data_IF_337371504446
#
_entry.id   IF_337371504446
#
_cell.length_a   1.000
_cell.length_b   1.000
_cell.length_c   1.000
_cell.angle_alpha   90.00
_cell.angle_beta   90.00
_cell.angle_gamma   90.00
#
_symmetry.space_group_name_H-M   'P 1'
#
loop_
_entity.id
_entity.type
_entity.pdbx_description
1 polymer ?
#
# COMPACT_ATOMS: atom_id res chain seq x y z
N UNK A 1 -0.49 -12.08 1.32
CA UNK A 1 -1.39 -12.56 0.27
C UNK A 1 -0.49 -12.44 -1.04
N UNK A 2 -1.05 -13.23 -1.78
CA UNK A 2 -0.61 -12.80 -3.84
C UNK A 2 -1.51 -12.12 -3.76
N UNK A 3 -0.59 -10.71 -4.70
CA UNK A 3 -2.01 -9.76 -5.11
C UNK A 3 -0.80 -9.27 -6.39
N UNK A 4 -1.66 -9.19 -7.15
CA UNK A 4 -1.36 -8.21 -8.35
C UNK A 4 -2.16 -7.29 -8.87
N UNK A 5 -1.75 -5.57 -8.77
CA UNK A 5 -2.55 -4.60 -8.94
C UNK A 5 -2.11 -3.74 -10.46
N UNK A 6 -3.24 -3.18 -11.33
CA UNK A 6 -3.08 -2.20 -12.07
C UNK A 6 -3.91 -1.25 -11.97
N UNK A 7 -3.04 -0.06 -12.24
CA UNK A 7 -3.57 1.17 -12.21
C UNK A 7 -3.50 2.24 -13.73
N UNK A 8 -4.46 2.59 -13.97
CA UNK A 8 -4.20 3.36 -15.33
C UNK A 8 -5.22 4.67 -15.13
N UNK A 9 -4.07 5.79 -15.65
CA UNK A 9 -4.27 6.99 -15.56
C UNK A 9 -5.41 7.81 -16.85
N UNK A 10 -5.93 8.97 -16.75
CA UNK A 10 -6.96 8.96 -17.27
C UNK A 10 -7.32 8.68 -19.01
N UNK A 11 -5.57 9.64 -19.26
CA UNK A 11 -5.48 9.86 -20.42
C UNK A 11 -4.68 8.32 -21.17
N UNK A 12 -4.40 7.54 -20.51
CA UNK A 12 -3.87 6.05 -21.04
C UNK A 12 -5.51 5.55 -21.00
N UNK A 13 -6.36 5.54 -20.33
CA UNK A 13 -8.22 4.88 -20.52
C UNK A 13 -8.32 5.72 -21.65
N UNK A 14 -9.38 4.14 -21.98
CA UNK A 14 -10.09 4.37 -23.29
C UNK A 14 -11.35 5.59 -23.33
N UNK A 15 -11.70 5.72 -22.28
CA UNK A 15 -13.24 7.18 -22.13
C UNK A 15 -12.35 7.70 -20.91
N UNK A 16 -11.62 7.87 -20.49
CA UNK A 16 -11.13 9.26 -19.43
C UNK A 16 -10.67 8.55 -18.39
N UNK A 17 -11.67 7.64 -17.74
CA UNK A 17 -11.71 7.33 -16.12
C UNK A 17 -10.44 7.11 -15.88
N UNK A 18 -10.23 7.06 -14.53
CA UNK A 18 -8.89 6.63 -13.73
C UNK A 18 -9.50 5.14 -13.17
N UNK A 19 -8.63 4.51 -13.50
CA UNK A 19 -8.95 3.11 -13.18
C UNK A 19 -7.68 2.44 -12.17
N UNK A 20 -8.17 2.01 -10.99
CA UNK A 20 -7.36 1.35 -9.78
C UNK A 20 -8.11 -0.68 -10.12
N UNK A 21 -7.13 -1.39 -10.17
CA UNK A 21 -8.01 -2.70 -10.24
C UNK A 21 -6.50 -3.87 -9.61
N UNK A 22 -7.54 -4.63 -9.06
CA UNK A 22 -6.46 -6.14 -8.16
C UNK A 22 -7.56 -6.76 -8.12
N UNK A 23 -6.38 -8.07 -8.22
CA UNK A 23 -6.83 -9.53 -7.67
C UNK A 23 -6.25 -9.82 -6.31
N UNK A 24 -6.94 -10.99 -5.29
CA UNK A 24 -6.56 -11.80 -4.33
C UNK A 24 -6.24 -12.80 -4.87
N UNK A 25 -4.99 -13.46 -3.79
CA UNK A 25 -4.69 -14.70 -4.37
C UNK A 25 -4.22 -15.03 -3.04
N UNK A 26 -5.37 -16.46 -2.75
CA UNK A 26 -4.88 -17.16 -1.47
C UNK A 26 -3.68 -18.13 -1.58
N UNK A 27 -2.61 -17.45 -0.87
CA UNK A 27 -1.56 -18.54 -0.82
C UNK A 27 -1.79 -19.77 -0.95
N UNK A 28 -2.83 -20.62 -0.24
CA UNK A 28 -2.75 -21.62 0.13
C UNK A 28 -3.35 -22.38 -1.05
N UNK A 29 -4.43 -21.66 -2.13
CA UNK A 29 -5.61 -21.95 -2.75
C UNK A 29 -7.05 -22.15 -1.99
N UNK A 30 -6.97 -21.39 -0.54
CA UNK A 30 -8.13 -21.69 -0.09
C UNK A 30 -8.98 -20.43 -0.58
N UNK A 31 -10.44 -20.98 -0.53
CA UNK A 31 -11.63 -20.23 -0.84
C UNK A 31 -11.84 -19.53 0.05
N UNK A 32 -11.97 -18.09 0.22
CA UNK A 32 -12.09 -16.96 1.31
C UNK A 32 -13.82 -16.17 0.45
N UNK A 33 -14.84 -16.83 0.45
CA UNK A 33 -16.16 -16.03 -0.47
C UNK A 33 -16.04 -14.61 0.40
N UNK A 34 -16.32 -13.91 -0.96
CA UNK A 34 -16.69 -12.21 -0.03
C UNK A 34 -17.85 -12.16 -0.91
N UNK A 35 -18.64 -10.64 -0.38
CA UNK A 35 -19.68 -10.04 -0.54
C UNK A 35 -19.42 -8.76 -0.45
N UNK A 36 -19.70 -8.37 -1.95
CA UNK A 36 -20.13 -7.00 -2.34
C UNK A 36 -21.46 -6.28 -1.25
N UNK A 37 -21.46 -4.95 -0.73
CA UNK A 37 -22.20 -4.28 0.03
C UNK A 37 -21.68 -2.86 -0.16
N UNK A 38 -23.48 -2.54 0.55
CA UNK A 38 -22.78 -1.04 0.35
C UNK A 38 -23.10 -0.94 2.05
N UNK A 39 -22.49 -0.08 2.76
CA UNK A 39 -22.32 0.31 3.84
C UNK A 39 -22.58 1.70 4.22
N UNK A 40 -24.22 2.03 5.01
CA UNK A 40 -24.80 3.34 5.13
C UNK A 40 -23.77 3.81 6.36
N UNK A 41 -23.87 5.23 6.47
CA UNK A 41 -23.10 6.27 7.52
C UNK A 41 -24.24 5.76 8.61
N UNK A 42 -25.03 5.61 8.79
CA UNK A 42 -25.61 4.95 10.12
C UNK A 42 -25.73 3.36 10.56
N UNK A 43 -24.74 2.94 9.81
CA UNK A 43 -24.40 1.23 10.17
C UNK A 43 -22.92 1.04 10.45
N UNK A 44 -21.79 2.18 10.46
CA UNK A 44 -20.90 2.38 10.30
C UNK A 44 -20.43 2.59 12.09
N UNK A 45 -19.46 1.71 12.47
CA UNK A 45 -19.06 2.23 13.66
C UNK A 45 -18.18 3.81 14.16
N UNK A 46 -18.84 3.96 15.29
CA UNK A 46 -18.05 5.08 16.15
C UNK A 46 -16.64 4.47 16.61
N UNK A 47 -16.34 3.25 17.55
CA UNK A 47 -15.31 2.81 17.47
C UNK A 47 -14.90 1.73 16.59
N UNK A 48 -14.03 1.75 16.29
CA UNK A 48 -13.58 0.36 15.21
C UNK A 48 -12.53 -0.38 16.19
N UNK A 49 -12.54 -1.79 16.11
CA UNK A 49 -12.16 -2.78 16.72
C UNK A 49 -11.19 -3.84 15.46
N UNK A 50 -10.00 -3.67 15.64
CA UNK A 50 -9.06 -4.99 14.78
C UNK A 50 -9.53 -5.98 15.12
N UNK A 51 -9.52 -7.58 14.82
CA UNK A 51 -9.43 -8.57 15.20
C UNK A 51 -8.20 -9.14 15.34
N UNK A 52 -7.28 -8.74 13.99
CA UNK A 52 -5.91 -9.08 13.71
C UNK A 52 -5.01 -8.44 15.23
N UNK A 53 -4.89 -7.34 15.61
CA UNK A 53 -4.17 -6.07 15.86
C UNK A 53 -4.64 -6.00 16.95
N UNK A 54 -6.03 -6.62 18.00
CA UNK A 54 -6.74 -6.02 19.14
C UNK A 54 -6.56 -4.26 18.81
N UNK A 55 -6.36 -3.30 18.17
CA UNK A 55 -5.99 -1.78 18.22
C UNK A 55 -7.64 -1.58 18.23
N UNK A 56 -7.66 -0.41 19.24
CA UNK A 56 -9.01 0.74 19.23
C UNK A 56 -8.84 1.82 18.51
N UNK A 57 -9.46 2.38 17.38
CA UNK A 57 -9.87 3.00 16.89
C UNK A 57 -11.65 4.33 17.16
N UNK A 58 -11.33 5.62 17.43
CA UNK A 58 -12.23 6.06 17.77
C UNK A 58 -12.40 6.71 16.34
N UNK A 59 -13.62 6.77 15.43
CA UNK A 59 -13.87 7.50 13.93
C UNK A 59 -14.63 8.39 13.87
N UNK A 60 -14.50 9.15 13.17
CA UNK A 60 -15.44 10.77 13.19
C UNK A 60 -16.66 10.25 12.96
N UNK A 61 -17.32 11.50 13.41
CA UNK A 61 -18.95 10.92 13.46
C UNK A 61 -19.72 11.19 12.05
N UNK A 62 -19.05 11.57 11.42
CA UNK A 62 -19.54 12.11 9.42
C UNK A 62 -18.80 11.11 8.52
N UNK A 63 -18.95 9.74 8.79
CA UNK A 63 -18.74 8.90 7.26
C UNK A 63 -19.84 9.24 6.53
N UNK A 64 -19.23 8.84 5.22
CA UNK A 64 -19.47 8.38 4.14
C UNK A 64 -20.30 7.30 3.65
N UNK A 65 -21.37 7.49 3.01
CA UNK A 65 -21.55 6.29 2.09
C UNK A 65 -20.51 4.91 1.63
N UNK A 66 -20.37 4.02 1.57
CA UNK A 66 -19.23 3.62 0.69
C UNK A 66 -19.72 1.94 0.30
N UNK A 67 -19.11 1.48 -0.75
CA UNK A 67 -19.09 0.03 -1.09
C UNK A 67 -17.99 -0.56 -0.71
N UNK A 68 -17.95 -2.20 -0.12
CA UNK A 68 -16.74 -2.88 0.08
C UNK A 68 -17.21 -3.81 -0.47
N UNK A 69 -15.91 -5.11 -0.36
CA UNK A 69 -16.12 -6.51 -0.91
C UNK A 69 -15.82 -7.27 0.69
N UNK A 70 -16.06 -7.35 1.83
CA UNK A 70 -15.35 -7.91 3.16
C UNK A 70 -15.57 -9.34 2.87
N UNK A 71 -14.88 -9.76 3.49
CA UNK A 71 -15.00 -11.40 4.04
C UNK A 71 -16.65 -11.89 4.45
N UNK A 72 -17.06 -13.31 3.83
CA UNK A 72 -18.30 -13.38 4.21
C UNK A 72 -18.04 -14.01 5.67
N UNK A 73 -17.56 -14.72 6.00
CA UNK A 73 -17.41 -14.56 7.55
C UNK A 73 -16.32 -14.13 7.90
N UNK A 74 -16.79 -13.10 9.29
CA UNK A 74 -15.76 -12.35 9.67
C UNK A 74 -15.35 -12.22 10.96
N UNK A 75 -15.08 -13.86 11.04
CA UNK A 75 -13.99 -14.14 12.43
C UNK A 75 -12.79 -13.99 12.22
N UNK A 76 -12.10 -13.50 11.22
CA UNK A 76 -10.59 -13.07 10.92
C UNK A 76 -11.00 -11.70 10.50
N UNK A 77 -11.66 -11.14 10.74
CA UNK A 77 -11.57 -9.31 10.47
C UNK A 77 -12.41 -9.46 9.11
N UNK A 78 -12.79 -8.04 8.78
CA UNK A 78 -13.89 -7.50 8.15
C UNK A 78 -13.21 -7.92 6.56
N UNK A 79 -11.55 -6.90 6.36
CA UNK A 79 -10.76 -7.39 4.96
C UNK A 79 -11.30 -6.54 4.11
N UNK A 80 -11.85 -5.09 3.56
CA UNK A 80 -12.97 -4.45 2.73
C UNK A 80 -12.41 -4.74 1.76
N UNK A 81 -11.44 -4.93 1.15
CA UNK A 81 -10.39 -5.11 0.00
C UNK A 81 -10.73 -3.64 -0.84
N UNK A 82 -12.02 -3.87 -1.31
CA UNK A 82 -11.44 -2.43 -2.35
C UNK A 82 -13.11 -1.82 -2.53
N UNK A 83 -13.65 -0.07 -2.56
CA UNK A 83 -14.72 0.18 -2.20
C UNK A 83 -14.76 1.40 -3.17
N UNK A 84 -15.34 2.38 -3.57
CA UNK A 84 -15.81 3.40 -3.68
C UNK A 84 -16.59 3.89 -2.53
N UNK A 85 -16.81 5.49 -2.45
CA UNK A 85 -17.80 6.25 -1.51
C UNK A 85 -18.42 6.96 -2.23
N UNK A 86 -19.34 7.75 -1.52
CA UNK A 86 -20.56 8.66 -2.23
C UNK A 86 -19.50 10.04 -2.93
N UNK A 87 -18.43 10.19 -2.42
CA UNK A 87 -17.90 11.39 -2.83
C UNK A 87 -16.80 10.96 -3.93
N UNK A 88 -17.17 9.64 -4.87
CA UNK A 88 -16.46 9.08 -5.95
C UNK A 88 -14.78 9.32 -5.93
N UNK A 89 -14.29 8.94 -4.19
CA UNK A 89 -13.17 8.53 -4.15
C UNK A 89 -12.79 6.92 -4.19
N UNK A 90 -12.23 6.23 -4.96
CA UNK A 90 -12.09 4.48 -4.75
C UNK A 90 -10.44 4.36 -3.95
N UNK A 91 -10.80 3.38 -3.51
CA UNK A 91 -9.68 2.46 -2.40
C UNK A 91 -9.48 1.21 -3.07
N UNK A 92 -8.32 0.56 -2.79
CA UNK A 92 -8.00 -0.54 -3.39
C UNK A 92 -6.99 -0.91 -1.95
N UNK A 93 -7.22 -1.87 -1.47
CA UNK A 93 -6.42 -1.90 -0.14
C UNK A 93 -5.97 -3.43 0.09
N UNK A 94 -5.34 -4.20 -0.51
CA UNK A 94 -3.76 -3.96 -0.17
C UNK A 94 -2.95 -4.39 -1.24
N UNK A 95 -2.08 -4.34 -1.75
CA UNK A 95 -1.11 -5.49 -2.46
C UNK A 95 0.20 -5.60 -1.41
N UNK A 96 0.12 -7.02 -0.73
CA UNK A 96 1.25 -7.05 0.28
C UNK A 96 2.86 -7.04 -0.60
N UNK A 97 3.63 -6.16 0.56
CA UNK A 97 4.98 -5.50 0.33
C UNK A 97 5.90 -6.48 0.90
N UNK A 98 7.16 -6.73 0.65
CA UNK A 98 8.37 -7.12 1.22
C UNK A 98 9.43 -5.78 1.36
N UNK A 99 9.52 -5.51 2.70
CA UNK A 99 10.84 -4.73 3.31
C UNK A 99 12.33 -5.92 3.77
N UNK A 100 13.44 -4.68 3.47
CA UNK A 100 14.36 -5.02 3.84
C UNK A 100 14.84 -4.91 5.27
N UNK A 101 15.59 -5.74 5.90
CA UNK A 101 16.10 -6.23 7.24
C UNK A 101 16.82 -4.77 8.13
N UNK A 102 16.96 -3.91 7.09
CA UNK A 102 17.22 -2.57 7.61
C UNK A 102 16.77 -1.57 8.27
N UNK A 103 15.44 -1.41 7.03
CA UNK A 103 14.29 -0.80 6.96
C UNK A 103 13.53 -1.46 8.48
N UNK A 104 13.57 -2.44 8.66
CA UNK A 104 12.51 -2.88 10.12
C UNK A 104 13.07 -3.17 11.51
N UNK A 105 15.06 -2.99 10.83
CA UNK A 105 15.78 -2.88 11.83
C UNK A 105 15.58 -1.71 12.91
N UNK A 106 15.72 -0.53 11.50
CA UNK A 106 15.05 1.12 12.59
C UNK A 106 13.57 1.52 12.40
N UNK A 107 12.75 0.93 11.83
CA UNK A 107 11.08 1.04 11.91
C UNK A 107 10.31 -0.47 12.43
N UNK A 108 10.67 -1.28 13.05
CA UNK A 108 9.76 -2.26 13.35
C UNK A 108 8.38 -2.28 13.50
N UNK A 109 7.93 -3.20 12.64
CA UNK A 109 6.01 -3.95 12.80
C UNK A 109 6.00 -3.62 14.36
N UNK A 110 4.36 -3.35 14.29
CA UNK A 110 4.08 -2.74 15.54
C UNK A 110 3.32 -3.90 15.73
N UNK A 111 3.36 -5.39 15.95
CA UNK A 111 2.75 -6.62 16.00
C UNK A 111 1.80 -6.64 17.64
N UNK A 112 0.87 -7.49 17.36
CA UNK A 112 -0.07 -7.79 18.46
C UNK A 112 0.66 -8.93 19.72
N UNK A 113 0.87 -8.17 21.06
CA UNK A 113 1.55 -8.93 22.12
C UNK A 113 0.69 -9.13 22.65
N UNK A 114 0.57 -10.94 22.61
CA UNK A 114 -0.97 -11.54 24.18
C UNK A 114 0.01 -11.45 25.17
N UNK A 115 -0.89 -10.84 26.30
CA UNK A 115 -0.89 -11.03 27.86
C UNK A 115 0.16 -12.07 28.11
N UNK A 116 1.22 -12.49 29.49
CA UNK A 116 2.27 -13.48 29.47
C UNK A 116 1.64 -13.34 31.19
N UNK A 117 1.78 -14.01 31.95
CA UNK A 117 1.88 -14.31 33.00
C UNK A 117 0.26 -14.73 33.46
N UNK A 118 0.13 -14.15 34.74
CA UNK A 118 -1.57 -14.35 35.71
C UNK A 118 -1.44 -12.87 36.10
N UNK A 119 -2.95 -12.55 35.91
CA UNK A 119 -3.08 -10.62 36.16
C UNK A 119 -3.07 -11.17 37.90
N UNK A 120 -2.32 -10.10 38.41
CA UNK A 120 -1.71 -9.87 39.81
C UNK A 120 -0.89 -10.77 40.51
N UNK A 121 0.16 -11.30 39.51
CA UNK A 121 1.50 -11.88 39.48
C UNK A 121 2.29 -10.69 39.49
N UNK A 122 4.05 -11.01 40.19
CA UNK A 122 4.79 -9.88 39.73
C UNK A 122 5.40 -9.07 38.38
N UNK A 123 4.90 -10.83 37.59
CA UNK A 123 5.54 -10.89 36.36
C UNK A 123 4.41 -11.00 34.89
N UNK A 124 3.40 -10.43 35.90
CA UNK A 124 2.57 -10.21 34.73
C UNK A 124 2.97 -9.23 33.44
N UNK A 125 2.62 -9.28 32.22
CA UNK A 125 2.72 -8.26 30.85
C UNK A 125 1.31 -8.29 30.65
N UNK A 126 0.33 -7.54 30.60
CA UNK A 126 -0.26 -6.94 29.36
C UNK A 126 -0.60 -6.63 28.46
N UNK A 127 -1.50 -7.54 27.75
CA UNK A 127 -1.41 -7.38 26.21
C UNK A 127 -1.51 -5.71 25.42
N UNK A 128 -0.37 -6.03 24.95
CA UNK A 128 -0.14 -4.57 24.03
C UNK A 128 -0.84 -4.87 22.59
N UNK A 129 -2.07 -3.92 21.86
CA UNK A 129 -2.30 -3.88 20.81
C UNK A 129 -1.36 -3.59 19.75
N UNK A 130 -1.80 -4.36 18.37
CA UNK A 130 -0.51 -3.62 17.17
C UNK A 130 -1.10 -2.62 16.59
N UNK A 131 -0.50 -2.28 15.29
CA UNK A 131 -0.91 -1.11 14.54
C UNK A 131 -1.99 -1.77 13.44
N UNK A 132 -2.20 -0.79 12.88
CA UNK A 132 -3.30 -1.35 11.36
C UNK A 132 -2.87 -1.97 10.63
N UNK A 133 -3.32 -2.73 10.20
CA UNK A 133 -3.18 -3.62 8.76
C UNK A 133 -4.44 -3.64 7.24
N UNK A 134 -4.21 -4.51 6.32
CA UNK A 134 -4.97 -5.11 5.47
C UNK A 134 -6.43 -5.32 6.26
N UNK A 135 -6.66 -5.60 7.00
CA UNK A 135 -8.17 -5.88 7.40
C UNK A 135 -9.11 -4.64 7.84
N UNK A 136 -7.87 -3.33 8.70
CA UNK A 136 -8.75 -2.29 8.82
C UNK A 136 -8.39 -1.00 7.75
N UNK A 137 -7.81 -1.21 6.79
CA UNK A 137 -7.60 0.19 5.98
C UNK A 137 -8.71 0.47 5.23
N UNK A 138 -9.65 0.16 4.86
CA UNK A 138 -10.91 0.36 3.60
C UNK A 138 -11.79 0.92 4.73
N UNK A 139 -11.77 0.47 5.89
CA UNK A 139 -12.93 0.99 6.67
C UNK A 139 -12.37 2.23 7.59
N UNK A 140 -11.13 2.42 7.88
CA UNK A 140 -10.69 3.30 8.84
C UNK A 140 -10.46 4.39 7.70
N UNK A 141 -10.16 4.31 6.65
CA UNK A 141 -10.19 5.42 5.74
C UNK A 141 -11.33 6.23 4.71
N UNK A 142 -11.34 5.08 3.80
CA UNK A 142 -12.90 5.19 2.91
C UNK A 142 -13.34 6.21 3.11
N UNK A 143 -14.25 5.91 4.44
CA UNK A 143 -15.90 6.76 4.44
C UNK A 143 -15.24 8.31 4.97
N UNK A 144 -13.90 8.51 4.84
CA UNK A 144 -13.75 9.76 5.85
C UNK A 144 -12.50 10.62 4.90
N UNK A 145 -12.75 10.20 3.54
CA UNK A 145 -11.93 11.43 3.03
C UNK A 145 -12.94 11.77 1.22
N UNK A 146 -12.52 12.63 0.64
CA UNK A 146 -13.28 13.53 -0.39
C UNK A 146 -12.37 13.64 -1.52
N UNK A 147 -11.51 13.12 -1.50
CA UNK A 147 -10.32 12.90 -2.70
C UNK A 147 -9.00 11.81 -2.73
N UNK A 148 -8.55 11.60 -3.85
CA UNK A 148 -7.56 10.35 -3.54
C UNK A 148 -6.47 10.92 -2.86
N UNK A 149 -5.82 12.74 -2.78
CA UNK A 149 -4.99 12.71 -1.77
C UNK A 149 -5.55 13.09 -0.51
N UNK A 150 -6.55 12.99 -0.42
CA UNK A 150 -7.00 13.15 1.51
C UNK A 150 -6.94 11.53 2.19
N UNK A 151 -6.98 10.65 1.07
CA UNK A 151 -6.87 8.92 1.00
C UNK A 151 -5.60 9.02 1.55
N UNK A 152 -4.53 9.14 1.04
CA UNK A 152 -3.07 8.98 0.94
C UNK A 152 -2.52 9.84 2.47
N UNK A 153 -2.86 11.10 2.62
CA UNK A 153 -2.79 11.68 4.16
C UNK A 153 -3.36 11.01 5.31
N UNK A 154 -4.73 11.04 4.87
CA UNK A 154 -5.00 10.27 6.72
C UNK A 154 -4.91 8.88 6.43
N UNK A 155 -4.44 8.03 5.70
CA UNK A 155 -3.42 6.62 6.31
C UNK A 155 -2.54 7.26 6.27
N UNK A 156 -1.64 7.96 6.14
CA UNK A 156 -0.24 8.62 6.18
C UNK A 156 -0.64 8.82 8.13
N UNK A 157 -1.56 9.51 8.40
CA UNK A 157 -1.59 10.32 9.83
C UNK A 157 -1.63 9.42 10.62
N UNK A 158 -2.86 7.78 10.51
CA UNK A 158 -2.71 6.78 11.07
C UNK A 158 -1.65 5.69 11.26
N UNK A 159 -0.98 5.46 10.10
CA UNK A 159 0.12 4.74 10.55
C UNK A 159 1.25 5.79 11.15
N UNK A 160 1.26 6.81 11.40
CA UNK A 160 2.10 7.95 12.47
C UNK A 160 2.08 7.48 13.12
N UNK A 161 0.23 7.21 13.94
CA UNK A 161 -0.11 7.29 15.00
C UNK A 161 0.10 6.08 15.56
N UNK A 162 -0.47 4.57 14.94
CA UNK A 162 -0.64 3.76 15.15
C UNK A 162 0.20 2.82 15.05
N UNK A 163 0.79 3.15 13.63
CA UNK A 163 1.53 1.79 12.93
C UNK A 163 0.98 0.96 12.19
N UNK A 164 1.88 0.10 11.94
CA UNK A 164 1.40 -1.10 11.10
C UNK A 164 1.91 -2.21 11.24
N UNK A 165 1.52 -3.44 11.45
CA UNK A 165 2.19 -4.69 11.57
C UNK A 165 2.37 -5.55 10.40
N UNK A 166 2.48 -4.87 9.20
CA UNK A 166 3.09 -5.78 8.17
C UNK A 166 2.72 -4.22 7.11
N UNK A 167 3.81 -4.95 5.85
CA UNK A 167 3.73 -3.61 4.91
C UNK A 167 2.71 -4.12 3.63
N UNK A 168 2.57 -3.03 3.28
CA UNK A 168 1.28 -2.74 1.99
C UNK A 168 1.29 -1.94 1.02
N UNK A 169 1.28 -2.06 0.25
CA UNK A 169 0.58 -0.81 -1.37
C UNK A 169 -0.45 -0.71 -1.48
N UNK A 170 -1.35 0.69 -1.37
CA UNK A 170 -2.76 1.45 -0.90
C UNK A 170 -2.81 1.74 -2.18
N UNK A 171 -3.95 1.85 -3.01
CA UNK A 171 -4.14 2.69 -3.98
C UNK A 171 -5.77 3.51 -3.73
N UNK A 172 -5.49 4.53 -3.96
CA UNK A 172 -6.82 5.44 -4.02
C UNK A 172 -6.70 6.44 -5.54
N UNK A 173 -7.94 6.69 -5.99
CA UNK A 173 -8.36 7.28 -7.05
C UNK A 173 -9.67 7.92 -6.70
N UNK A 174 -9.37 9.20 -7.19
CA UNK A 174 -10.65 10.16 -7.57
C UNK A 174 -10.65 10.44 -8.98
N UNK A 175 -11.89 11.14 -9.86
CA UNK A 175 -12.20 11.89 -11.06
C UNK A 175 -10.94 12.38 -11.42
N UNK A 176 -9.69 12.85 -11.22
CA UNK A 176 -8.74 13.55 -11.42
C UNK A 176 -7.22 12.82 -11.62
N UNK A 177 -6.85 12.06 -10.54
CA UNK A 177 -5.96 11.12 -9.86
C UNK A 177 -6.02 10.20 -9.49
N UNK A 178 -5.09 9.75 -9.87
CA UNK A 178 -4.79 8.09 -9.25
C UNK A 178 -3.78 8.29 -8.50
N UNK A 179 -3.30 8.09 -7.10
CA UNK A 179 -2.38 7.59 -6.02
C UNK A 179 -1.91 6.15 -5.78
N UNK A 180 -0.51 6.18 -5.73
CA UNK A 180 -0.23 4.72 -5.09
C UNK A 180 0.73 4.95 -3.97
N UNK A 181 0.32 4.51 -2.79
CA UNK A 181 1.11 4.65 -1.14
C UNK A 181 1.17 3.46 -0.89
N UNK A 182 2.94 3.27 -0.36
CA UNK A 182 3.64 2.32 -0.18
C UNK A 182 4.06 2.42 1.22
N UNK A 183 3.69 1.14 2.11
CA UNK A 183 4.43 1.83 3.83
C UNK A 183 5.43 1.12 3.61
N UNK A 184 6.72 1.84 4.77
CA UNK A 184 8.07 1.50 4.89
C UNK A 184 8.43 1.38 6.42
N UNK A 185 8.31 0.13 7.09
CA UNK A 185 8.74 0.01 8.31
C UNK A 185 7.40 -0.21 8.78
N UNK A 186 7.14 -0.25 10.11
CA UNK A 186 6.13 0.34 10.81
C UNK A 186 4.93 1.44 10.76
N UNK A 187 6.16 2.45 10.68
CA UNK A 187 5.29 3.83 10.61
C UNK A 187 5.19 4.66 9.42
N UNK A 188 6.33 4.61 8.52
CA UNK A 188 6.73 5.38 7.67
C UNK A 188 6.08 4.75 6.44
N UNK A 189 6.11 5.37 5.55
CA UNK A 189 5.20 5.54 3.92
C UNK A 189 5.55 6.43 2.72
N UNK A 190 5.44 6.27 1.67
CA UNK A 190 5.64 7.22 0.66
C UNK A 190 4.81 6.88 -0.54
N UNK A 191 4.23 7.86 -1.06
CA UNK A 191 2.99 7.65 -1.96
C UNK A 191 3.63 8.86 -3.26
N UNK A 192 3.45 8.12 -5.10
CA UNK A 192 3.50 9.03 -5.74
C UNK A 192 2.32 8.68 -6.86
N UNK A 193 1.93 9.76 -7.33
CA UNK A 193 0.91 9.95 -8.22
C UNK A 193 1.01 9.28 -9.65
N UNK A 194 -0.09 8.57 -9.93
CA UNK A 194 0.01 8.04 -11.25
C UNK A 194 0.44 8.88 -12.45
N UNK A 195 1.33 8.78 -13.38
CA UNK A 195 1.01 10.23 -14.38
C UNK A 195 -0.34 9.50 -15.58
N UNK A 196 -0.99 10.74 -15.33
CA UNK A 196 -2.75 10.21 -16.64
C UNK A 196 -2.29 9.68 -17.80
N UNK A 197 -1.12 10.19 -18.23
CA UNK A 197 -0.86 9.05 -19.25
C UNK A 197 0.05 7.77 -19.52
N UNK A 198 -0.49 7.14 -18.37
CA UNK A 198 0.96 6.02 -17.62
C UNK A 198 -0.50 4.76 -17.29
N UNK A 199 0.40 3.38 -17.64
CA UNK A 199 0.09 2.74 -16.60
C UNK A 199 0.80 2.10 -15.65
N UNK A 200 0.45 1.49 -14.25
CA UNK A 200 1.07 0.90 -13.29
C UNK A 200 1.12 -0.25 -13.31
N UNK A 201 1.64 -1.16 -12.96
CA UNK A 201 1.74 -2.89 -12.94
C UNK A 201 2.41 -3.17 -11.72
N UNK A 202 1.79 -3.48 -10.50
CA UNK A 202 2.37 -3.84 -9.40
C UNK A 202 2.49 -5.27 -8.22
N UNK A 203 3.22 -5.77 -8.83
CA UNK A 203 3.65 -7.31 -7.79
C UNK A 203 3.80 -6.83 -6.44
N UNK A 204 3.65 -7.89 -5.75
CA UNK A 204 4.17 -7.67 -3.98
C UNK A 204 5.63 -7.08 -3.87
N UNK A 205 6.07 -6.62 -4.59
CA UNK A 205 7.35 -5.92 -4.31
C UNK A 205 7.27 -4.03 -4.36
N UNK A 206 7.80 -3.61 -3.78
CA UNK A 206 8.03 -1.89 -3.88
C UNK A 206 8.04 -1.88 -5.57
N UNK A 207 7.43 -1.07 -5.41
CA UNK A 207 7.45 -0.64 -6.88
C UNK A 207 8.03 1.28 -7.56
N UNK A 208 7.89 1.99 -6.65
CA UNK A 208 8.43 3.19 -6.69
C UNK A 208 9.80 3.21 -7.03
N UNK A 209 10.42 3.71 -8.05
CA UNK A 209 11.70 3.42 -8.57
C UNK A 209 12.64 5.00 -8.48
N UNK A 210 11.64 6.10 -8.81
CA UNK A 210 12.01 7.27 -8.72
C UNK A 210 10.95 8.16 -7.83
N UNK A 211 11.45 8.89 -6.68
CA UNK A 211 10.76 9.83 -5.88
C UNK A 211 11.35 11.22 -5.74
N UNK A 212 10.85 12.25 -5.94
CA UNK A 212 11.06 13.23 -5.61
C UNK A 212 10.88 13.68 -4.09
N UNK A 213 11.42 14.01 -3.00
CA UNK A 213 12.21 14.13 -1.85
C UNK A 213 11.96 15.67 -1.73
N UNK A 214 12.14 16.54 -2.41
CA UNK A 214 11.58 18.01 -2.28
C UNK A 214 10.45 18.12 -2.54
N UNK A 215 9.89 17.74 -3.88
CA UNK A 215 8.43 17.32 -4.20
C UNK A 215 7.54 17.14 -2.87
N UNK A 216 7.96 15.91 -2.21
CA UNK A 216 7.10 15.33 -0.88
C UNK A 216 6.95 16.13 -0.17
N UNK A 217 8.10 16.68 0.56
CA UNK A 217 8.34 17.38 1.65
C UNK A 217 7.83 19.13 1.15
N UNK A 218 7.75 19.51 0.33
CA UNK A 218 7.32 20.67 0.00
C UNK A 218 6.08 20.83 -1.04
N UNK A 219 5.88 20.94 -2.15
CA UNK A 219 4.43 20.93 -2.97
C UNK A 219 3.48 19.59 -2.97
N UNK A 220 3.90 18.85 -2.65
CA UNK A 220 3.47 17.59 -2.97
C UNK A 220 2.36 17.76 -4.28
N UNK A 221 3.13 17.69 -5.41
CA UNK A 221 2.47 17.74 -6.78
C UNK A 221 2.06 15.98 -7.00
N UNK A 222 3.32 15.62 -6.79
CA UNK A 222 3.80 14.14 -7.80
C UNK A 222 3.87 13.21 -6.23
N UNK A 223 4.58 13.80 -4.96
CA UNK A 223 4.69 13.07 -4.13
C UNK A 223 4.81 13.30 -2.84
N UNK A 224 4.42 12.19 -1.87
CA UNK A 224 4.23 12.50 -0.42
C UNK A 224 4.65 11.32 0.31
N UNK A 225 5.00 11.95 1.20
CA UNK A 225 5.60 10.61 2.10
C UNK A 225 5.86 11.27 4.06
N UNK A 226 6.29 10.55 4.79
CA UNK A 226 6.21 10.65 6.33
C UNK A 226 6.96 11.94 6.17
N UNK A 227 6.83 12.92 7.06
CA UNK A 227 7.42 14.18 7.03
C UNK A 227 8.65 14.18 7.85
N UNK A 228 9.09 12.70 8.49
CA UNK A 228 10.59 12.42 9.13
C UNK A 228 11.39 11.75 7.98
N UNK A 229 10.73 11.07 7.08
CA UNK A 229 11.20 10.70 5.98
C UNK A 229 12.81 10.81 5.74
N UNK A 230 13.14 11.45 5.74
CA UNK A 230 14.78 12.10 5.04
C UNK A 230 15.60 12.02 6.38
N UNK A 231 14.87 12.60 7.47
CA UNK A 231 16.21 12.05 9.08
C UNK A 231 15.99 10.71 8.94
N UNK A 232 15.05 10.01 8.80
CA UNK A 232 15.01 8.59 8.94
C UNK A 232 16.29 7.57 7.68
N UNK A 233 16.13 8.05 7.05
CA UNK A 233 16.90 7.48 6.13
C UNK A 233 18.34 7.79 6.24
N UNK A 234 18.53 8.92 6.30
CA UNK A 234 20.12 9.47 6.81
C UNK A 234 20.62 9.10 8.04
N UNK A 235 19.41 9.17 9.47
CA UNK A 235 19.99 8.38 10.19
C UNK A 235 20.25 7.04 10.26
N UNK A 236 19.79 6.29 9.82
CA UNK A 236 19.58 4.71 9.21
C UNK A 236 20.46 4.14 8.08
N UNK A 237 21.41 4.82 7.47
CA UNK A 237 22.00 4.79 6.28
C UNK A 237 21.44 3.75 5.72
N UNK A 238 19.99 4.04 5.09
CA UNK A 238 19.18 3.69 4.59
C UNK A 238 19.59 3.36 2.59
N UNK A 239 19.84 4.36 1.91
CA UNK A 239 20.36 4.72 0.94
C UNK A 239 21.80 4.22 1.27
N UNK A 240 21.92 3.32 -0.13
CA UNK A 240 23.21 2.99 0.09
C UNK A 240 23.85 3.09 -1.20
N UNK A 241 23.20 4.04 -2.32
CA UNK A 241 24.24 4.99 -3.19
C UNK A 241 25.12 5.57 -3.24
N UNK A 242 26.36 5.14 -4.13
CA UNK A 242 27.48 5.43 -3.82
C UNK A 242 27.73 6.87 -4.24
N UNK A 243 26.94 7.35 -5.15
CA UNK A 243 26.72 8.72 -5.23
C UNK A 243 24.99 9.36 -5.04
N UNK A 244 25.26 10.14 -4.39
CA UNK A 244 23.95 10.88 -4.12
C UNK A 244 22.90 11.08 -5.60
N UNK A 245 22.42 10.19 -6.09
CA UNK A 245 21.69 10.76 -7.55
C UNK A 245 20.33 11.20 -6.97
N UNK A 246 19.74 11.99 -7.78
CA UNK A 246 18.26 12.81 -7.85
C UNK A 246 17.99 12.22 -9.26
N UNK A 247 16.88 11.48 -9.34
CA UNK A 247 15.68 11.32 -8.11
C UNK A 247 16.19 10.02 -7.01
N UNK A 248 15.68 9.99 -5.71
CA UNK A 248 16.37 8.67 -5.09
C UNK A 248 15.34 7.56 -5.16
N UNK A 249 15.76 6.56 -5.08
CA UNK A 249 15.23 5.34 -5.30
C UNK A 249 14.93 4.84 -4.07
N UNK A 250 13.61 4.89 -3.74
CA UNK A 250 13.37 3.91 -2.56
C UNK A 250 12.74 2.68 -2.58
N UNK A 251 12.83 1.86 -3.99
CA UNK A 251 12.72 0.44 -4.07
C UNK A 251 14.36 -0.03 -4.20
N UNK A 252 14.80 0.51 -4.06
CA UNK A 252 16.45 0.40 -3.94
C UNK A 252 16.75 0.38 -2.38
N UNK A 253 16.55 1.76 -1.86
CA UNK A 253 16.57 1.61 -0.58
C UNK A 253 16.06 1.13 0.47
N UNK A 254 14.49 0.46 0.23
CA UNK A 254 13.78 -0.16 1.14
C UNK A 254 13.47 -1.25 1.06
N UNK A 255 13.37 -1.91 -0.45
CA UNK A 255 12.76 -2.95 -1.01
C UNK A 255 13.64 -4.30 -0.91
N UNK A 256 12.85 -5.61 -0.71
CA UNK A 256 13.56 -6.58 -0.78
C UNK A 256 14.22 -7.17 -1.91
N UNK A 257 16.11 -7.51 -1.88
CA UNK A 257 16.74 -8.18 -2.48
C UNK A 257 16.63 -9.42 -2.40
N UNK A 258 15.99 -10.34 -2.30
CA UNK A 258 16.27 -11.95 -2.11
C UNK A 258 15.68 -12.42 -3.50
N UNK A 259 16.11 -13.22 -4.16
CA UNK A 259 16.06 -13.71 -5.13
C UNK A 259 14.88 -14.37 -5.84
N UNK A 260 14.40 -15.04 -4.25
CA UNK A 260 12.59 -15.89 -3.75
C UNK A 260 11.53 -14.77 -4.52
N UNK A 261 12.27 -13.73 -4.07
CA UNK A 261 10.99 -12.26 -4.33
C UNK A 261 11.12 -11.89 -5.83
N UNK A 262 12.60 -11.78 -6.49
CA UNK A 262 12.26 -11.46 -7.91
C UNK A 262 11.70 -12.20 -8.32
N UNK A 263 11.78 -13.81 -8.33
CA UNK A 263 11.22 -15.26 -8.97
C UNK A 263 9.64 -14.81 -9.11
N UNK A 264 9.21 -14.82 -7.53
CA UNK A 264 7.55 -14.05 -7.20
C UNK A 264 7.07 -13.01 -8.16
N UNK A 265 7.67 -12.05 -7.96
CA UNK A 265 7.29 -10.92 -8.43
C UNK A 265 7.30 -10.36 -10.15
N UNK A 266 8.82 -10.51 -10.44
CA UNK A 266 8.76 -9.72 -11.63
C UNK A 266 8.52 -10.54 -12.94
N UNK A 267 8.18 -11.68 -12.94
CA UNK A 267 7.36 -12.52 -13.95
C UNK A 267 6.01 -12.41 -14.02
N UNK A 268 5.79 -11.37 -13.10
CA UNK A 268 3.96 -11.45 -13.20
C UNK A 268 3.82 -9.69 -13.61
N UNK A 269 4.48 -8.86 -13.36
CA UNK A 269 4.40 -7.43 -13.35
C UNK A 269 5.05 -7.46 -15.45
N UNK A 270 6.02 -8.18 -15.65
CA UNK A 270 6.66 -8.62 -16.97
C UNK A 270 5.42 -9.25 -17.55
N UNK A 271 4.82 -9.96 -17.66
CA UNK A 271 3.16 -10.43 -18.59
C UNK A 271 2.91 -9.81 -18.27
N UNK A 272 2.12 -8.71 -17.15
CA UNK A 272 0.68 -7.45 -17.89
C UNK A 272 1.62 -7.03 -18.37
N UNK A 273 2.57 -6.39 -17.93
CA UNK A 273 3.68 -4.72 -19.42
C UNK A 273 3.12 -5.55 -20.67
N UNK A 274 4.21 -6.60 -20.88
CA UNK A 274 4.29 -7.75 -21.86
C UNK A 274 3.04 -7.58 -23.05
N UNK A 275 1.60 -7.87 -22.25
CA UNK A 275 0.71 -7.81 -22.23
C UNK A 275 -0.48 -6.72 -23.13
N UNK A 276 0.34 -5.77 -22.21
CA UNK A 276 -0.84 -4.30 -22.58
C UNK A 276 0.33 -3.79 -23.45
N UNK A 277 1.52 -3.76 -23.38
CA UNK A 277 2.36 -2.77 -24.50
C UNK A 277 3.60 -3.70 -25.24
N UNK A 278 3.03 -4.90 -26.24
CA UNK A 278 3.65 -5.67 -26.71
C UNK A 278 4.82 -5.71 -28.06
N UNK A 279 4.61 -4.77 -28.20
CA UNK A 279 5.70 -3.64 -29.06
C UNK A 279 7.19 -3.22 -27.95
N UNK A 280 7.03 -3.30 -27.01
CA UNK A 280 8.34 -2.98 -26.05
C UNK A 280 9.35 -3.40 -26.44
N UNK A 281 10.29 -3.19 -27.46
CA UNK A 281 11.44 -4.08 -27.50
C UNK A 281 12.66 -4.30 -26.58
N UNK A 282 12.59 -3.48 -25.26
CA UNK A 282 13.40 -3.57 -24.44
C UNK A 282 13.60 -4.73 -23.41
N UNK A 283 12.18 -5.79 -23.42
CA UNK A 283 12.15 -6.63 -22.38
C UNK A 283 12.40 -8.08 -23.06
N UNK A 284 13.76 -8.25 -22.64
CA UNK A 284 14.39 -9.44 -22.84
C UNK A 284 14.04 -10.64 -22.40
N UNK A 285 12.57 -10.70 -21.55
CA UNK A 285 12.19 -11.73 -21.00
C UNK A 285 11.48 -12.04 -19.21
N UNK A 286 10.94 -12.89 -18.95
CA UNK A 286 10.42 -12.69 -17.61
C UNK A 286 11.50 -12.74 -16.28
N UNK A 287 12.84 -12.94 -16.65
CA UNK A 287 13.97 -13.34 -15.90
C UNK A 287 14.75 -11.75 -15.84
N UNK A 288 14.40 -10.99 -17.10
CA UNK A 288 15.30 -9.56 -17.45
C UNK A 288 15.65 -9.00 -16.28
N UNK A 289 14.87 -8.71 -15.21
CA UNK A 289 15.12 -8.11 -13.84
C UNK A 289 15.54 -9.29 -12.99
N UNK A 290 16.71 -9.12 -13.01
CA UNK A 290 17.60 -9.76 -11.73
C UNK A 290 18.15 -8.80 -10.80
N UNK A 291 17.70 -7.94 -11.38
CA UNK A 291 18.63 -6.78 -10.06
C UNK A 291 17.50 -5.81 -9.88
N UNK A 292 17.91 -5.31 -8.59
CA UNK A 292 17.45 -4.33 -8.05
C UNK A 292 17.20 -3.26 -8.47
N UNK A 293 17.77 -2.59 -9.29
CA UNK A 293 18.66 -1.19 -9.82
C UNK A 293 18.26 -1.02 -11.44
N UNK A 294 17.09 -2.26 -11.88
CA UNK A 294 17.10 -2.03 -13.20
C UNK A 294 16.16 -1.17 -13.78
N UNK A 295 16.39 -0.66 -14.85
CA UNK A 295 15.89 0.34 -15.40
C UNK A 295 14.70 -0.35 -16.34
N UNK A 296 14.56 -2.18 -16.25
CA UNK A 296 14.23 -2.59 -17.07
C UNK A 296 12.46 -2.97 -17.14
N UNK A 297 11.89 -2.76 -15.37
CA UNK A 297 10.78 -2.21 -15.18
C UNK A 297 10.28 -0.75 -14.67
N UNK A 298 10.42 -0.47 -15.66
CA UNK A 298 9.94 0.82 -14.80
C UNK A 298 8.43 1.23 -14.45
N UNK A 299 8.16 2.10 -12.83
CA UNK A 299 7.27 1.94 -12.16
C UNK A 299 5.75 2.22 -13.28
N UNK A 300 6.16 3.45 -14.18
CA UNK A 300 4.52 3.85 -14.96
C UNK A 300 5.40 3.46 -16.29
N UNK A 301 4.07 3.24 -17.12
CA UNK A 301 4.63 3.04 -18.51
C UNK A 301 3.53 3.59 -19.07
N UNK A 302 3.44 4.45 -20.64
CA UNK A 302 2.41 5.16 -21.27
C UNK A 302 2.50 3.78 -22.04
N UNK A 303 1.13 3.98 -23.07
CA UNK A 303 0.58 3.26 -24.01
C UNK A 303 1.11 3.26 -24.78
N UNK A 304 1.81 2.56 -26.25
CA UNK A 304 2.01 2.63 -27.34
C UNK A 304 0.92 3.47 -28.83
#
# INVERSE_FOLDING_TARGET
>A
MACTTILVGKDASYDGSTIIARNEDSANGEFNPKRFIVVKPDEQPREYRSVISHLTIDLPDDPLQYTAVPNADLKEGIWGEAGVNEANVAMSATETLTTNERVLGADPFVEYRAARGREGDSDYEPAVPGGIGEEDFLTIVLPYVTTAREGVQRLGDLLKEYGTYEMNGVAFSDADEIWWMETVGGHHWIAKRVPDEAYVTMPNQLGIDEFDLDDALGEQENHMCSEDLVEFIERNHLDLAVESTSPFNPRDAFGSHSDSDHVYNTPRAWVMQRFLNPYDEMWDGPEADHRPDSDDIPWARQPE
#
